data_IF_811892500923
#
_entry.id   IF_811892500923
#
_cell.length_a   1.000
_cell.length_b   1.000
_cell.length_c   1.000
_cell.angle_alpha   90.00
_cell.angle_beta   90.00
_cell.angle_gamma   90.00
#
_symmetry.space_group_name_H-M   'P 1'
#
loop_
_entity.id
_entity.type
_entity.pdbx_description
1 polymer ?
#
# COMPACT_ATOMS: atom_id res chain seq x y z
N UNK A 1 -1.90 -0.14 -44.90
CA UNK A 1 -0.55 0.51 -44.92
C UNK A 1 0.27 -0.64 -44.38
N UNK A 2 1.68 -1.17 -45.00
CA UNK A 2 1.98 -2.53 -44.46
C UNK A 2 2.96 -1.65 -43.01
N UNK A 3 2.80 -2.69 -41.97
CA UNK A 3 3.41 -1.66 -40.80
C UNK A 3 4.90 -2.69 -41.31
N UNK A 4 6.05 -1.78 -41.30
CA UNK A 4 7.61 -2.48 -41.75
C UNK A 4 7.59 -2.76 -40.31
N UNK A 5 7.09 -3.90 -39.84
CA UNK A 5 7.36 -4.63 -38.51
C UNK A 5 8.80 -5.47 -38.93
N UNK A 6 9.85 -4.86 -38.16
CA UNK A 6 11.10 -5.67 -38.45
C UNK A 6 10.89 -6.57 -37.89
N UNK A 7 11.25 -7.99 -38.36
CA UNK A 7 11.13 -9.73 -37.78
C UNK A 7 12.01 -9.27 -36.58
N UNK A 8 11.91 -9.75 -35.23
CA UNK A 8 12.76 -9.71 -34.40
C UNK A 8 13.64 -11.19 -34.50
N UNK A 9 14.66 -11.13 -34.94
CA UNK A 9 15.34 -12.46 -35.12
C UNK A 9 16.87 -12.26 -34.17
N UNK A 10 17.56 -13.58 -34.24
CA UNK A 10 18.47 -13.81 -33.23
C UNK A 10 19.12 -14.74 -33.83
N UNK A 11 20.90 -14.91 -34.08
CA UNK A 11 21.55 -15.28 -34.73
C UNK A 11 22.51 -16.80 -34.19
N UNK A 12 22.32 -17.74 -34.73
CA UNK A 12 23.24 -18.90 -33.89
C UNK A 12 24.16 -18.52 -33.10
N UNK A 13 25.16 -17.58 -33.83
CA UNK A 13 26.28 -16.55 -33.26
C UNK A 13 26.11 -16.04 -31.81
N UNK A 14 25.12 -15.04 -32.16
CA UNK A 14 24.54 -14.38 -30.91
C UNK A 14 24.78 -15.65 -29.73
N UNK A 15 23.39 -16.34 -29.98
CA UNK A 15 23.23 -17.18 -28.93
C UNK A 15 24.98 -18.13 -28.83
N UNK A 16 25.30 -18.67 -29.14
CA UNK A 16 26.57 -19.28 -28.81
C UNK A 16 27.03 -17.91 -28.08
N UNK A 17 27.49 -16.31 -28.36
CA UNK A 17 28.12 -15.51 -27.49
C UNK A 17 27.49 -15.92 -26.28
N UNK A 18 25.75 -15.41 -26.05
CA UNK A 18 25.15 -15.68 -24.59
C UNK A 18 25.53 -16.74 -23.81
N UNK A 19 25.53 -17.60 -24.60
CA UNK A 19 25.44 -19.35 -23.91
C UNK A 19 26.61 -19.76 -23.54
N UNK A 20 27.55 -19.14 -23.58
CA UNK A 20 29.32 -19.72 -23.99
C UNK A 20 29.27 -20.61 -24.53
N UNK A 21 28.60 -21.59 -25.64
CA UNK A 21 28.29 -22.65 -26.38
C UNK A 21 29.50 -22.41 -27.30
N UNK A 22 30.10 -23.32 -28.13
CA UNK A 22 31.01 -23.35 -28.51
C UNK A 22 29.80 -23.45 -30.37
N UNK A 23 29.88 -22.42 -31.25
CA UNK A 23 29.19 -22.03 -32.32
C UNK A 23 28.72 -23.22 -33.14
N UNK A 24 29.25 -24.28 -33.27
CA UNK A 24 29.42 -25.20 -34.34
C UNK A 24 27.96 -26.05 -33.50
N UNK A 25 28.28 -26.23 -31.84
CA UNK A 25 27.15 -26.98 -31.46
C UNK A 25 25.99 -26.85 -31.65
N UNK A 26 25.98 -25.47 -31.48
CA UNK A 26 24.75 -24.35 -31.55
C UNK A 26 23.97 -24.65 -32.65
N UNK A 27 25.05 -24.43 -33.78
CA UNK A 27 24.58 -24.62 -35.40
C UNK A 27 24.02 -26.23 -35.46
N UNK A 28 24.59 -27.32 -34.88
CA UNK A 28 24.08 -28.40 -35.41
C UNK A 28 22.99 -29.19 -33.99
N UNK A 29 22.65 -28.31 -33.17
CA UNK A 29 21.43 -28.07 -32.62
C UNK A 29 20.25 -27.49 -33.23
N UNK A 30 20.36 -26.40 -33.71
CA UNK A 30 19.62 -25.36 -34.84
C UNK A 30 19.07 -26.61 -35.78
N UNK A 31 19.83 -26.97 -36.77
CA UNK A 31 19.56 -28.15 -37.77
C UNK A 31 19.46 -29.30 -37.08
N UNK A 32 19.35 -29.56 -36.45
CA UNK A 32 18.69 -30.60 -35.63
C UNK A 32 16.37 -30.20 -35.30
N UNK A 33 16.37 -29.11 -34.69
CA UNK A 33 15.66 -28.54 -34.74
C UNK A 33 14.68 -28.46 -35.82
N UNK A 34 15.52 -27.39 -36.97
CA UNK A 34 14.85 -27.25 -38.23
C UNK A 34 14.18 -28.94 -38.58
N UNK A 35 15.83 -29.75 -38.80
CA UNK A 35 14.76 -31.06 -39.26
C UNK A 35 13.52 -31.36 -38.56
N UNK A 36 13.84 -31.61 -37.18
CA UNK A 36 12.74 -32.16 -36.41
C UNK A 36 11.21 -30.98 -36.81
N UNK A 37 10.82 -29.79 -36.66
CA UNK A 37 9.54 -29.14 -36.70
C UNK A 37 9.49 -29.10 -38.39
N UNK A 38 10.76 -29.16 -39.61
CA UNK A 38 10.09 -29.50 -40.63
C UNK A 38 10.52 -28.48 -41.00
N UNK A 39 11.33 -28.48 -42.34
CA UNK A 39 12.06 -27.21 -43.00
C UNK A 39 11.36 -26.18 -44.00
N UNK A 40 9.15 -26.25 -44.17
CA UNK A 40 8.67 -25.58 -44.53
C UNK A 40 8.03 -24.61 -43.10
N UNK A 41 8.23 -25.31 -42.33
CA UNK A 41 7.66 -24.30 -40.72
C UNK A 41 8.87 -23.88 -40.29
N UNK A 42 9.94 -24.42 -40.45
CA UNK A 42 10.98 -23.66 -39.77
C UNK A 42 11.11 -21.82 -40.76
N UNK A 43 10.99 -21.26 -39.86
CA UNK A 43 11.18 -19.56 -40.13
C UNK A 43 12.76 -19.41 -39.75
N UNK A 44 13.50 -20.57 -40.37
CA UNK A 44 15.40 -20.23 -40.23
C UNK A 44 15.84 -19.45 -41.53
N UNK A 45 16.47 -19.06 -41.83
CA UNK A 45 16.89 -18.28 -42.89
C UNK A 45 19.23 -18.81 -42.64
N UNK A 46 19.35 -19.06 -43.59
CA UNK A 46 20.88 -19.47 -43.68
C UNK A 46 21.79 -17.97 -44.34
N UNK A 47 22.49 -17.73 -43.43
CA UNK A 47 23.49 -16.61 -43.60
C UNK A 47 24.79 -16.86 -43.42
N UNK A 48 25.74 -15.76 -43.37
CA UNK A 48 27.18 -16.24 -43.35
C UNK A 48 28.05 -14.74 -41.94
N UNK A 49 28.58 -15.12 -41.30
CA UNK A 49 29.30 -14.13 -40.70
C UNK A 49 31.01 -14.38 -40.62
N UNK A 50 32.00 -13.37 -41.00
CA UNK A 50 33.35 -13.16 -41.20
C UNK A 50 33.48 -13.17 -39.61
N UNK A 51 34.79 -13.99 -39.62
CA UNK A 51 35.73 -14.34 -38.36
C UNK A 51 36.81 -13.61 -38.60
N UNK A 52 37.48 -12.84 -37.08
CA UNK A 52 39.37 -12.34 -37.15
C UNK A 52 39.98 -12.57 -37.96
N UNK A 53 40.20 -13.93 -38.72
CA UNK A 53 40.76 -14.74 -39.56
C UNK A 53 40.23 -13.89 -41.09
N UNK A 54 39.12 -13.42 -41.49
CA UNK A 54 38.54 -12.82 -42.82
C UNK A 54 37.80 -14.17 -43.21
N UNK A 55 37.87 -15.21 -42.21
CA UNK A 55 37.20 -16.63 -42.89
C UNK A 55 35.70 -16.27 -42.87
N UNK A 56 34.57 -16.72 -43.74
CA UNK A 56 33.38 -16.73 -43.96
C UNK A 56 32.65 -18.21 -43.71
N UNK A 57 31.79 -18.11 -42.52
CA UNK A 57 31.24 -19.05 -41.71
C UNK A 57 29.70 -18.73 -42.02
N UNK A 58 28.69 -20.45 -41.58
CA UNK A 58 27.87 -20.12 -41.60
C UNK A 58 26.91 -20.01 -40.15
N UNK A 59 25.99 -19.26 -40.81
CA UNK A 59 25.29 -18.82 -39.23
C UNK A 59 23.72 -19.02 -39.79
N UNK A 60 23.27 -19.53 -38.75
CA UNK A 60 21.10 -19.48 -39.06
C UNK A 60 20.82 -18.06 -38.01
N UNK A 61 20.04 -17.33 -38.91
CA UNK A 61 19.13 -16.08 -38.32
C UNK A 61 17.49 -17.08 -38.41
N UNK A 62 17.06 -17.15 -36.77
CA UNK A 62 16.13 -17.61 -36.14
C UNK A 62 14.88 -16.57 -35.43
N UNK A 63 13.73 -16.85 -35.71
CA UNK A 63 12.71 -16.00 -35.14
C UNK A 63 12.37 -16.24 -33.79
N UNK A 64 11.49 -15.92 -33.41
CA UNK A 64 11.14 -15.72 -31.70
C UNK A 64 10.88 -18.01 -31.50
N UNK A 65 10.06 -18.20 -32.40
CA UNK A 65 9.37 -19.49 -32.13
C UNK A 65 10.91 -20.82 -31.93
N UNK A 66 11.67 -19.99 -33.13
CA UNK A 66 12.86 -20.68 -33.26
C UNK A 66 13.85 -20.99 -32.58
N UNK A 67 14.10 -19.65 -31.61
CA UNK A 67 14.80 -19.44 -30.51
C UNK A 67 14.36 -20.67 -29.34
N UNK A 68 13.06 -20.37 -28.72
CA UNK A 68 12.27 -21.02 -27.61
C UNK A 68 12.23 -21.63 -27.99
N UNK A 69 12.08 -22.90 -29.25
CA UNK A 69 12.18 -24.03 -29.31
C UNK A 69 13.88 -24.96 -28.90
N UNK A 70 14.65 -23.91 -29.91
CA UNK A 70 16.08 -24.10 -29.64
C UNK A 70 17.18 -24.35 -27.81
N UNK A 71 16.16 -23.41 -27.37
CA UNK A 71 17.21 -23.86 -26.04
C UNK A 71 15.90 -24.32 -24.86
N UNK A 72 15.03 -24.72 -25.45
CA UNK A 72 14.12 -25.83 -24.30
C UNK A 72 14.88 -27.00 -24.43
N UNK A 73 15.96 -27.16 -24.94
CA UNK A 73 17.46 -28.80 -24.74
C UNK A 73 18.03 -27.64 -23.97
N UNK A 74 18.11 -26.42 -23.55
CA UNK A 74 19.36 -26.42 -22.87
C UNK A 74 19.18 -26.52 -21.60
N UNK A 75 20.40 -26.02 -20.79
CA UNK A 75 19.89 -25.97 -18.77
C UNK A 75 19.40 -24.42 -18.54
N UNK A 76 18.36 -24.78 -17.32
CA UNK A 76 18.10 -23.28 -16.97
C UNK A 76 18.48 -21.88 -17.27
N UNK A 77 20.03 -21.62 -17.00
CA UNK A 77 20.37 -20.83 -16.65
C UNK A 77 20.92 -20.01 -17.96
N UNK A 78 21.31 -20.81 -18.95
CA UNK A 78 21.57 -20.89 -20.68
C UNK A 78 19.92 -20.18 -20.97
N UNK A 79 19.22 -20.73 -20.63
CA UNK A 79 17.37 -20.48 -21.15
C UNK A 79 17.17 -18.95 -20.33
N UNK A 80 17.89 -18.81 -19.35
CA UNK A 80 17.11 -17.68 -18.41
C UNK A 80 18.38 -16.43 -19.55
N UNK A 81 19.62 -16.39 -19.44
CA UNK A 81 20.14 -15.65 -20.31
C UNK A 81 19.56 -15.26 -21.53
N UNK A 82 18.86 -16.04 -22.67
CA UNK A 82 18.10 -16.20 -24.00
C UNK A 82 17.32 -15.36 -24.17
N UNK A 83 16.23 -15.55 -23.44
CA UNK A 83 15.14 -15.14 -22.96
C UNK A 83 14.76 -14.08 -22.43
N UNK A 84 15.99 -13.42 -21.55
CA UNK A 84 16.03 -12.39 -21.04
C UNK A 84 16.39 -11.19 -22.37
N UNK A 85 17.45 -11.71 -23.21
CA UNK A 85 17.73 -10.81 -24.82
C UNK A 85 16.64 -10.43 -25.09
N UNK A 86 16.20 -12.08 -25.24
CA UNK A 86 14.75 -11.31 -26.18
C UNK A 86 14.25 -10.47 -26.00
N UNK A 87 13.68 -10.47 -24.45
CA UNK A 87 12.55 -9.46 -23.84
C UNK A 87 13.37 -7.91 -24.31
N UNK A 88 14.78 -7.51 -24.14
CA UNK A 88 15.51 -6.73 -24.21
C UNK A 88 14.88 -6.31 -25.87
N UNK A 89 15.31 -7.14 -26.85
CA UNK A 89 15.20 -6.93 -28.02
C UNK A 89 13.71 -6.27 -28.50
N UNK A 90 12.35 -7.34 -28.03
CA UNK A 90 11.23 -7.01 -27.96
C UNK A 90 10.37 -5.40 -27.60
N UNK A 91 11.18 -5.19 -26.18
CA UNK A 91 11.16 -4.03 -25.90
C UNK A 91 12.36 -2.64 -26.63
N UNK A 92 13.13 -2.83 -27.11
CA UNK A 92 13.62 -1.85 -28.05
C UNK A 92 12.89 -1.72 -29.64
N UNK A 93 12.80 -2.71 -29.78
CA UNK A 93 11.79 -2.75 -31.31
C UNK A 93 10.22 -2.51 -31.18
N UNK A 94 9.92 -2.27 -29.89
CA UNK A 94 8.86 -1.98 -29.65
C UNK A 94 8.20 -1.04 -28.55
N UNK A 95 8.59 0.48 -28.48
CA UNK A 95 8.70 1.31 -27.46
C UNK A 95 7.04 2.03 -27.19
N UNK A 96 6.33 1.59 -28.33
CA UNK A 96 4.78 1.71 -27.90
C UNK A 96 4.15 1.09 -27.25
N UNK A 97 4.51 -0.05 -26.97
CA UNK A 97 4.08 -1.02 -25.79
C UNK A 97 3.89 -0.60 -24.51
N UNK A 98 4.94 -0.24 -24.25
CA UNK A 98 5.37 0.20 -22.77
C UNK A 98 4.52 2.20 -22.28
N UNK A 99 4.54 2.49 -23.51
CA UNK A 99 4.04 3.80 -23.87
C UNK A 99 2.35 3.45 -23.14
N UNK A 100 1.46 2.73 -24.33
CA UNK A 100 0.41 2.47 -24.25
C UNK A 100 -0.13 2.28 -22.99
N UNK A 101 0.56 1.36 -22.27
CA UNK A 101 0.38 0.88 -20.88
C UNK A 101 0.51 1.50 -19.72
N UNK A 102 1.59 2.62 -19.82
CA UNK A 102 1.36 3.73 -19.07
C UNK A 102 0.23 5.05 -18.89
N UNK A 103 0.27 4.97 -20.62
CA UNK A 103 -1.52 5.92 -20.57
C UNK A 103 -2.47 5.33 -20.37
N UNK A 104 -3.17 4.15 -20.68
CA UNK A 104 -4.04 3.75 -19.83
C UNK A 104 -4.28 3.38 -18.59
N UNK A 105 -3.05 3.00 -17.63
CA UNK A 105 -3.02 3.18 -16.35
C UNK A 105 -3.36 4.80 -15.87
N UNK A 106 -3.12 5.37 -16.53
CA UNK A 106 -3.24 6.79 -16.20
C UNK A 106 -4.10 7.38 -16.46
N UNK A 107 -5.25 7.22 -17.64
CA UNK A 107 -6.51 7.78 -17.83
C UNK A 107 -7.38 6.67 -16.52
N UNK A 108 -6.78 5.67 -15.99
CA UNK A 108 -7.81 4.90 -15.42
C UNK A 108 -7.65 5.43 -13.89
N UNK A 109 -6.55 5.85 -13.51
CA UNK A 109 -6.23 6.60 -12.14
C UNK A 109 -6.79 7.98 -12.26
N UNK A 110 -6.84 8.89 -13.36
CA UNK A 110 -7.46 10.16 -13.49
C UNK A 110 -9.24 9.49 -13.45
N UNK A 111 -9.95 9.01 -13.53
CA UNK A 111 -11.25 8.47 -13.94
C UNK A 111 -11.62 8.00 -12.37
N UNK A 112 -10.26 7.50 -11.76
CA UNK A 112 -10.83 7.60 -10.34
C UNK A 112 -10.65 8.43 -9.19
N UNK A 113 -9.66 9.35 -9.70
CA UNK A 113 -9.86 10.65 -8.85
C UNK A 113 -10.87 11.47 -9.12
N UNK A 114 -11.24 11.58 -9.97
CA UNK A 114 -12.92 12.54 -10.75
C UNK A 114 -13.70 11.79 -10.38
N UNK A 115 -13.87 10.32 -9.69
CA UNK A 115 -15.02 9.69 -9.61
C UNK A 115 -15.43 10.03 -7.90
N UNK A 116 -13.98 10.22 -7.19
CA UNK A 116 -14.18 10.94 -5.55
C UNK A 116 -13.90 11.96 -5.77
N UNK A 117 -13.79 13.34 -6.54
CA UNK A 117 -14.23 14.76 -6.03
C UNK A 117 -15.37 15.33 -5.25
N UNK A 118 -16.44 14.66 -6.12
CA UNK A 118 -18.01 14.90 -5.53
C UNK A 118 -17.79 14.39 -3.89
N UNK A 119 -17.55 13.81 -3.20
CA UNK A 119 -17.83 12.88 -2.24
C UNK A 119 -16.43 14.13 -1.62
N UNK A 120 -15.40 13.84 -1.91
CA UNK A 120 -14.46 14.83 -1.22
C UNK A 120 -15.16 16.19 -0.81
N UNK A 121 -15.92 16.93 -1.73
CA UNK A 121 -16.87 18.41 -2.05
C UNK A 121 -17.33 18.35 -0.44
N UNK A 122 -18.17 17.45 -0.68
CA UNK A 122 -19.70 17.09 -0.19
C UNK A 122 -19.20 17.04 1.42
N UNK A 123 -17.94 16.03 1.66
CA UNK A 123 -17.15 16.41 3.17
C UNK A 123 -16.89 17.68 3.85
N UNK A 124 -15.97 18.28 2.95
CA UNK A 124 -15.39 19.46 2.96
C UNK A 124 -16.67 20.40 3.44
N UNK A 125 -17.49 20.39 3.02
CA UNK A 125 -18.92 21.20 3.07
C UNK A 125 -19.08 20.35 3.96
N UNK A 126 -19.97 19.42 4.40
CA UNK A 126 -19.77 19.30 5.76
C UNK A 126 -19.25 19.41 6.46
N UNK A 127 -17.50 19.44 6.69
CA UNK A 127 -16.54 20.05 7.52
C UNK A 127 -16.66 20.81 7.92
N UNK A 128 -17.31 22.28 7.06
CA UNK A 128 -17.12 23.52 7.08
C UNK A 128 -19.00 24.46 8.12
N UNK A 129 -19.84 23.91 7.23
CA UNK A 129 -21.28 23.97 7.87
C UNK A 129 -22.14 23.55 9.11
N UNK A 130 -21.60 22.00 9.40
CA UNK A 130 -22.18 21.65 10.43
C UNK A 130 -21.31 20.92 10.95
N UNK A 131 -19.82 20.24 11.08
CA UNK A 131 -19.39 19.90 11.29
C UNK A 131 -19.01 17.95 11.50
N UNK A 132 -18.52 17.09 12.33
CA UNK A 132 -18.46 16.00 12.40
C UNK A 132 -19.04 15.09 13.85
N UNK A 133 -19.25 14.44 14.18
CA UNK A 133 -19.83 14.24 15.40
C UNK A 133 -18.49 13.64 15.84
N UNK A 134 -18.14 13.09 17.41
CA UNK A 134 -16.92 12.80 17.31
C UNK A 134 -16.63 11.30 17.22
N UNK A 135 -17.08 10.55 16.63
CA UNK A 135 -17.16 9.04 16.12
C UNK A 135 -16.83 9.00 14.65
N UNK A 136 -17.19 10.01 14.46
CA UNK A 136 -17.02 10.16 12.53
C UNK A 136 -15.77 11.16 12.62
N UNK A 137 -15.21 11.76 13.56
CA UNK A 137 -13.89 12.79 13.16
C UNK A 137 -13.34 11.80 13.73
N UNK A 138 -13.36 10.44 14.87
CA UNK A 138 -12.14 9.75 15.38
C UNK A 138 -12.38 8.87 14.22
N UNK A 139 -12.84 8.13 13.40
CA UNK A 139 -12.64 7.14 11.99
C UNK A 139 -12.16 8.10 11.19
N UNK A 140 -12.05 9.66 11.05
CA UNK A 140 -11.80 10.23 9.34
C UNK A 140 -9.98 10.08 10.00
N UNK A 141 -9.50 10.47 11.33
CA UNK A 141 -8.54 10.78 11.35
C UNK A 141 -7.74 9.38 11.85
N UNK A 142 -8.28 8.48 11.69
CA UNK A 142 -7.57 7.13 12.66
C UNK A 142 -7.49 6.84 13.69
N UNK A 143 -8.52 7.47 14.63
CA UNK A 143 -8.35 7.19 16.07
C UNK A 143 -9.32 5.93 16.48
N UNK A 144 -8.90 4.90 17.28
CA UNK A 144 -9.64 4.02 17.39
C UNK A 144 -10.30 3.90 19.02
N UNK A 145 -11.52 3.00 19.31
CA UNK A 145 -12.16 3.16 20.11
C UNK A 145 -12.46 4.65 20.82
N UNK A 146 -13.28 5.28 20.02
CA UNK A 146 -13.54 6.63 20.19
C UNK A 146 -14.67 7.01 21.87
N UNK A 147 -14.97 5.93 22.31
CA UNK A 147 -15.72 6.38 23.64
C UNK A 147 -14.64 6.25 24.81
N UNK A 148 -13.69 5.03 24.27
CA UNK A 148 -12.56 5.00 25.34
C UNK A 148 -11.93 6.16 25.35
N UNK A 149 -11.48 6.87 24.07
CA UNK A 149 -10.71 7.81 24.25
C UNK A 149 -11.50 9.25 24.78
N UNK A 150 -12.60 9.14 24.56
CA UNK A 150 -13.69 10.25 25.21
C UNK A 150 -13.27 10.27 26.85
N UNK A 151 -13.51 8.85 27.77
CA UNK A 151 -13.30 8.77 29.07
C UNK A 151 -12.10 8.70 29.13
N UNK A 152 -11.04 8.71 28.47
CA UNK A 152 -9.58 9.44 29.00
C UNK A 152 -9.06 10.77 28.84
N UNK A 153 -10.05 11.43 27.62
CA UNK A 153 -10.03 12.91 27.28
C UNK A 153 -10.64 13.66 29.36
N UNK A 154 -11.67 12.71 29.57
CA UNK A 154 -12.41 13.07 30.99
C UNK A 154 -11.66 12.83 31.99
N UNK A 155 -10.76 11.83 31.86
CA UNK A 155 -9.91 11.43 33.10
C UNK A 155 -8.94 12.64 33.25
N UNK A 156 -8.19 12.90 32.24
CA UNK A 156 -7.11 13.53 31.48
C UNK A 156 -7.53 15.44 32.04
N UNK A 157 -8.95 15.98 32.17
CA UNK A 157 -8.90 17.37 32.34
C UNK A 157 -9.15 17.54 30.66
N UNK A 158 -8.87 17.39 29.52
CA UNK A 158 -9.41 17.21 28.04
C UNK A 158 -10.65 17.59 28.24
N UNK A 159 -11.88 16.96 28.63
CA UNK A 159 -13.23 17.09 28.10
C UNK A 159 -13.96 16.85 29.89
N UNK A 160 -15.09 17.43 29.42
CA UNK A 160 -16.30 17.08 30.96
C UNK A 160 -17.25 16.65 30.60
N UNK A 161 -18.27 15.70 31.53
CA UNK A 161 -19.37 15.13 31.11
C UNK A 161 -20.42 15.74 32.63
N UNK A 162 -21.37 16.37 32.04
CA UNK A 162 -22.08 16.87 33.38
C UNK A 162 -24.03 16.43 32.81
N UNK A 163 -24.62 15.22 33.66
CA UNK A 163 -25.84 15.13 33.14
C UNK A 163 -26.20 14.32 31.39
N UNK A 164 -24.93 13.18 31.66
CA UNK A 164 -24.98 12.66 30.44
C UNK A 164 -24.41 13.54 29.13
N UNK A 165 -24.22 14.56 29.30
CA UNK A 165 -23.42 15.68 27.82
C UNK A 165 -22.46 15.83 28.19
N UNK A 166 -21.75 15.54 27.15
CA UNK A 166 -20.07 15.85 27.62
C UNK A 166 -19.52 16.72 26.59
N UNK A 167 -18.85 18.05 27.12
CA UNK A 167 -18.49 19.57 26.76
C UNK A 167 -16.64 18.96 26.55
N UNK A 168 -16.24 19.77 25.30
CA UNK A 168 -14.80 19.55 25.76
C UNK A 168 -14.12 20.80 26.26
N UNK A 169 -13.49 20.89 26.79
CA UNK A 169 -12.55 21.72 27.25
C UNK A 169 -12.07 23.19 26.42
N UNK A 170 -12.60 24.36 26.48
CA UNK A 170 -12.84 25.75 26.24
C UNK A 170 -11.41 26.16 25.10
N UNK A 171 -10.11 25.58 25.65
CA UNK A 171 -9.65 25.78 24.39
C UNK A 171 -9.07 24.74 23.38
N UNK A 172 -10.04 23.70 22.86
CA UNK A 172 -9.82 23.57 21.65
C UNK A 172 -11.23 24.06 20.82
N UNK A 173 -11.80 24.19 21.38
CA UNK A 173 -12.80 25.97 20.78
C UNK A 173 -11.84 26.65 19.97
N UNK A 174 -11.24 27.71 21.00
CA UNK A 174 -10.33 29.21 20.71
C UNK A 174 -9.25 28.80 19.78
N UNK A 175 -8.93 27.23 19.82
CA UNK A 175 -8.34 26.80 18.41
C UNK A 175 -9.04 26.19 17.38
N UNK A 176 -10.13 26.63 17.20
CA UNK A 176 -11.07 25.95 15.90
C UNK A 176 -11.11 24.60 15.34
N UNK A 177 -10.64 23.87 16.27
CA UNK A 177 -10.72 22.16 16.08
C UNK A 177 -11.93 21.86 16.44
N UNK A 178 -12.73 22.65 17.44
CA UNK A 178 -13.95 21.77 17.61
C UNK A 178 -15.35 23.14 18.03
N UNK A 179 -16.49 22.97 17.44
CA UNK A 179 -17.82 24.24 17.34
C UNK A 179 -18.05 23.50 18.66
N UNK A 180 -18.79 24.11 19.22
CA UNK A 180 -19.75 24.14 20.46
C UNK A 180 -21.17 23.59 19.72
N UNK A 181 -22.08 23.38 20.84
CA UNK A 181 -23.26 23.10 19.86
C UNK A 181 -24.17 23.57 21.64
N UNK A 182 -25.54 24.42 21.42
CA UNK A 182 -26.46 24.31 22.13
C UNK A 182 -27.44 23.25 22.48
N UNK A 183 -27.56 23.19 23.52
CA UNK A 183 -28.38 21.64 24.10
C UNK A 183 -29.95 21.66 24.02
N UNK A 184 -30.60 23.08 23.16
CA UNK A 184 -31.74 22.84 22.63
C UNK A 184 -31.90 21.93 21.47
N UNK A 185 -30.53 21.68 20.49
CA UNK A 185 -30.32 21.48 19.35
C UNK A 185 -30.91 19.95 19.68
N UNK A 186 -31.71 19.67 18.60
CA UNK A 186 -32.15 18.26 18.57
C UNK A 186 -31.23 17.03 19.00
N UNK A 187 -30.37 17.63 17.77
CA UNK A 187 -29.66 16.34 17.35
C UNK A 187 -28.63 16.01 18.83
N UNK A 188 -28.85 16.47 19.44
CA UNK A 188 -27.41 16.35 20.32
C UNK A 188 -28.19 15.60 21.72
N UNK A 189 -29.45 15.22 21.41
CA UNK A 189 -30.03 13.90 22.14
C UNK A 189 -29.42 12.54 21.46
N UNK A 190 -29.25 12.30 20.69
CA UNK A 190 -28.91 10.72 20.58
C UNK A 190 -27.58 10.35 20.36
N UNK A 191 -26.29 11.58 20.62
CA UNK A 191 -24.86 11.63 20.82
C UNK A 191 -24.36 11.94 21.73
N UNK A 192 -24.77 12.97 22.67
CA UNK A 192 -24.24 12.75 23.94
C UNK A 192 -23.34 13.90 24.16
N UNK A 193 -22.83 14.31 23.02
CA UNK A 193 -21.94 15.65 22.72
C UNK A 193 -22.51 16.89 22.69
N UNK A 194 -21.81 18.08 23.73
CA UNK A 194 -22.10 19.23 22.85
C UNK A 194 -21.34 20.05 22.09
N UNK A 195 -20.61 19.52 21.30
CA UNK A 195 -19.76 20.12 20.38
C UNK A 195 -19.63 19.18 19.34
N UNK A 196 -19.27 20.08 18.00
CA UNK A 196 -18.94 19.17 16.57
C UNK A 196 -17.38 19.34 16.58
N UNK A 197 -17.11 18.22 15.64
CA UNK A 197 -15.33 18.47 15.61
C UNK A 197 -15.08 19.42 13.78
N UNK A 198 -14.55 20.09 13.59
CA UNK A 198 -14.10 21.00 12.64
C UNK A 198 -13.51 19.88 11.22
N UNK A 199 -13.20 20.11 10.23
CA UNK A 199 -12.39 19.51 9.23
C UNK A 199 -10.54 19.65 10.01
N UNK A 200 -10.80 21.33 9.83
CA UNK A 200 -9.54 21.76 11.00
C UNK A 200 -9.08 20.93 12.22
N UNK A 201 -10.37 20.46 12.98
CA UNK A 201 -9.93 19.94 14.11
C UNK A 201 -9.65 18.56 14.07
N UNK A 202 -10.09 17.62 12.36
CA UNK A 202 -9.46 16.48 11.65
C UNK A 202 -7.54 16.62 11.38
N UNK A 203 -7.76 17.41 11.10
CA UNK A 203 -6.77 17.76 9.99
C UNK A 203 -5.18 18.40 10.89
N UNK A 204 -5.75 18.92 11.98
CA UNK A 204 -4.29 19.89 12.76
C UNK A 204 -4.50 19.09 13.89
N UNK A 205 -5.17 18.52 14.77
CA UNK A 205 -5.09 17.94 15.79
C UNK A 205 -5.46 16.38 15.94
N UNK A 206 -6.60 15.87 15.62
CA UNK A 206 -6.84 14.22 16.14
C UNK A 206 -5.99 13.36 15.13
N UNK A 207 -6.00 13.71 13.59
CA UNK A 207 -5.21 13.28 13.04
C UNK A 207 -3.54 13.39 13.27
N UNK A 208 -3.01 14.14 12.99
CA UNK A 208 -1.46 14.42 13.88
C UNK A 208 -1.55 13.42 14.81
N UNK A 209 -2.18 13.62 15.82
CA UNK A 209 -1.99 13.11 17.27
C UNK A 209 -2.35 11.32 17.86
N UNK A 210 -3.59 10.92 16.33
CA UNK A 210 -3.84 9.40 16.68
C UNK A 210 -3.08 8.63 17.29
N UNK A 211 -1.78 8.49 17.10
CA UNK A 211 -0.87 7.37 17.56
C UNK A 211 -0.91 7.86 19.25
N UNK A 212 -0.38 8.63 19.56
CA UNK A 212 0.02 9.20 20.88
C UNK A 212 -1.36 9.21 21.58
N UNK A 213 -2.54 9.24 20.61
CA UNK A 213 -4.00 8.96 21.33
C UNK A 213 -4.14 7.72 21.61
N UNK A 214 -3.54 6.82 20.69
CA UNK A 214 -3.80 5.92 21.05
C UNK A 214 -2.72 4.51 22.23
N UNK A 215 -1.36 5.40 22.17
CA UNK A 215 -0.16 5.11 23.04
C UNK A 215 -1.37 5.65 24.53
N UNK A 216 -1.41 6.44 25.16
CA UNK A 216 -2.13 7.30 25.93
C UNK A 216 -3.17 6.07 26.36
N UNK A 217 -4.37 5.30 25.42
CA UNK A 217 -5.51 5.02 25.68
C UNK A 217 -4.70 3.86 26.02
N UNK A 218 -3.64 2.88 25.52
CA UNK A 218 -3.00 1.97 25.90
C UNK A 218 -2.58 2.08 27.96
N UNK A 219 -1.66 2.91 28.14
CA UNK A 219 -1.69 3.11 29.45
C UNK A 219 -2.92 3.83 30.56
N UNK A 220 -3.70 4.74 29.69
CA UNK A 220 -5.44 4.89 30.95
C UNK A 220 -5.81 3.17 30.87
N UNK A 221 -5.84 2.38 30.45
CA UNK A 221 -6.24 1.02 30.42
C UNK A 221 -5.02 0.56 31.37
N UNK A 222 -4.24 0.52 31.34
CA UNK A 222 -3.61 -0.16 32.77
C UNK A 222 -4.09 -0.25 33.83
N UNK A 223 -3.90 -1.20 34.48
CA UNK A 223 -4.26 -0.79 36.05
C UNK A 223 -3.49 -0.26 36.67
N UNK A 224 -4.40 0.26 37.17
CA UNK A 224 -2.87 1.50 38.42
C UNK A 224 -2.33 0.56 39.75
N UNK A 225 -1.06 0.20 39.44
CA UNK A 225 -0.40 -0.26 40.40
C UNK A 225 -0.17 0.57 41.75
N UNK A 226 -0.47 -0.24 42.98
CA UNK A 226 -0.68 0.74 43.87
C UNK A 226 0.75 0.08 44.76
N UNK A 227 1.21 0.60 45.61
CA UNK A 227 2.49 0.36 45.96
C UNK A 227 1.99 -0.05 47.78
N UNK A 228 1.74 -0.71 48.56
CA UNK A 228 1.33 -1.15 49.88
C UNK A 228 2.75 -0.60 51.02
N UNK A 229 2.31 -0.36 52.49
CA UNK A 229 3.20 0.10 53.20
C UNK A 229 4.46 -0.84 53.36
N UNK A 230 4.66 -2.00 53.29
CA UNK A 230 5.78 -2.54 52.73
C UNK A 230 6.32 -3.12 51.29
N UNK A 231 6.05 -1.99 50.05
CA UNK A 231 6.87 -1.95 49.09
C UNK A 231 6.66 -2.71 47.76
N UNK A 232 5.09 -3.32 48.55
CA UNK A 232 4.60 -4.65 47.29
C UNK A 232 3.28 -3.80 46.20
N UNK A 233 3.87 -4.56 44.82
CA UNK A 233 2.99 -3.58 44.10
C UNK A 233 1.22 -4.67 44.13
N UNK A 234 0.15 -4.21 44.32
CA UNK A 234 -0.76 -4.70 44.33
C UNK A 234 -1.65 -4.27 43.02
N UNK A 235 -2.34 -5.29 41.90
CA UNK A 235 -2.89 -4.64 41.16
C UNK A 235 -4.89 -4.53 41.93
N UNK A 236 -5.32 -3.11 41.86
CA UNK A 236 -7.03 -3.09 42.23
C UNK A 236 -7.81 -3.58 40.45
N UNK A 237 -8.15 -4.73 40.85
CA UNK A 237 -9.12 -5.64 40.40
C UNK A 237 -10.65 -5.81 40.66
N UNK A 238 -11.65 -5.07 39.94
CA UNK A 238 -12.84 -5.00 40.17
C UNK A 238 -13.31 -3.95 38.84
N UNK A 239 -14.48 -4.35 38.56
CA UNK A 239 -15.73 -3.14 38.12
C UNK A 239 -15.70 -2.04 38.61
N UNK A 240 -15.11 -0.49 38.01
CA UNK A 240 -14.91 0.67 38.95
C UNK A 240 -13.93 0.92 39.42
N UNK A 241 -12.79 -0.30 39.71
CA UNK A 241 -11.21 0.23 40.01
C UNK A 241 -10.79 0.96 39.15
N UNK A 242 -10.89 1.50 37.89
CA UNK A 242 -10.13 2.00 37.25
C UNK A 242 -9.68 3.81 38.01
N UNK A 243 -9.81 3.87 38.96
CA UNK A 243 -9.30 5.43 40.10
C UNK A 243 -9.09 5.06 41.12
N UNK A 244 -9.38 4.18 41.97
CA UNK A 244 -8.99 3.48 43.29
C UNK A 244 -7.62 3.51 43.69
N UNK A 245 -7.58 4.26 45.07
CA UNK A 245 -6.16 3.91 45.08
C UNK A 245 -6.49 3.48 47.14
N UNK A 246 -5.52 2.56 47.31
CA UNK A 246 -5.55 2.14 48.80
C UNK A 246 -6.34 3.10 49.58
N UNK A 247 -6.37 4.01 49.74
CA UNK A 247 -7.08 5.13 50.44
C UNK A 247 -8.40 5.07 50.09
N UNK A 248 -8.98 4.97 49.14
CA UNK A 248 -10.53 4.72 48.72
C UNK A 248 -11.12 3.74 48.69
N UNK A 249 -10.49 2.09 49.27
CA UNK A 249 -11.09 1.18 49.05
C UNK A 249 -11.27 0.74 50.71
N UNK A 250 -12.55 0.31 51.26
CA UNK A 250 -13.03 0.35 52.00
C UNK A 250 -11.88 -1.02 52.77
N UNK A 251 -11.87 -0.64 54.18
CA UNK A 251 -10.72 -1.63 54.72
C UNK A 251 -10.95 -2.68 55.16
N UNK A 252 -11.63 -3.82 54.53
CA UNK A 252 -12.37 -4.89 55.27
C UNK A 252 -12.47 -5.93 53.98
N UNK A 253 -11.65 -5.79 53.06
CA UNK A 253 -12.12 -7.17 52.31
C UNK A 253 -10.65 -7.53 51.72
N UNK A 254 -9.84 -7.84 52.94
CA UNK A 254 -8.72 -9.01 52.33
C UNK A 254 -9.25 -10.64 52.91
N UNK A 255 -8.84 -12.22 52.32
CA UNK A 255 -9.63 -12.96 52.64
C UNK A 255 -9.00 -13.34 54.29
#
# INVERSE_FOLDING_TARGET
>A
MLTNNQEITMTTVEIAAMTGKRHDNVLRDADRVVTQVGALKSEATESSYTTAQGKALRMLVLNKHMVFTLITGYDTGLRHTVVGRWIELEQAANPAFASQAITDTLNDLQTRVDAMAPAYDEHVRKGTTTGYTWREACRLAGVANPDKVMEMFIATGRAAKRKDLTRMHPKYAKSGWVREVSSSNKAIQLTGHLFRVTLKGINDWLRPNAENIAKGLIEHRKPRSVVDTDGYVIDIKGDGAARMTIADLPKGMCP
#
